data_IF_175251398978
#
_entry.id   IF_175251398978
#
_cell.length_a   1.000
_cell.length_b   1.000
_cell.length_c   1.000
_cell.angle_alpha   90.00
_cell.angle_beta   90.00
_cell.angle_gamma   90.00
#
_symmetry.space_group_name_H-M   'P 1'
#
loop_
_entity.id
_entity.type
_entity.pdbx_description
1 polymer ?
#
# COMPACT_ATOMS: atom_id res chain seq x y z
N UNK A 1 -4.93 31.56 -18.64
CA UNK A 1 -5.25 29.62 -18.08
C UNK A 1 -3.68 28.76 -18.53
N UNK A 2 -3.26 28.69 -17.48
CA UNK A 2 -1.93 27.71 -17.32
C UNK A 2 -2.34 26.42 -16.34
N UNK A 3 -2.89 25.38 -16.68
CA UNK A 3 -2.85 24.59 -16.26
C UNK A 3 -1.24 23.89 -16.90
N UNK A 4 -0.58 23.47 -15.95
CA UNK A 4 0.78 23.09 -16.08
C UNK A 4 0.36 21.43 -16.71
N UNK A 5 0.98 20.90 -17.50
CA UNK A 5 1.20 20.06 -18.04
C UNK A 5 1.68 18.95 -16.66
N UNK A 6 0.42 18.93 -16.12
CA UNK A 6 0.81 17.41 -14.95
C UNK A 6 0.47 16.36 -16.20
N UNK A 7 1.19 16.06 -16.99
CA UNK A 7 1.95 15.02 -17.55
C UNK A 7 0.46 14.01 -16.95
N UNK A 8 -0.24 13.28 -18.24
CA UNK A 8 -1.25 12.78 -17.34
C UNK A 8 -0.56 11.47 -17.07
N UNK A 9 -0.94 11.07 -15.52
CA UNK A 9 -0.79 10.05 -14.89
C UNK A 9 -1.26 8.34 -14.28
N UNK A 10 -1.02 7.53 -14.49
CA UNK A 10 -1.63 6.26 -14.35
C UNK A 10 -1.07 5.91 -13.12
N UNK A 11 -2.01 4.78 -12.55
CA UNK A 11 -1.50 4.38 -11.27
C UNK A 11 -1.42 2.70 -11.22
N UNK A 12 -0.31 2.25 -10.68
CA UNK A 12 -0.34 0.65 -10.90
C UNK A 12 0.43 -0.02 -9.38
N UNK A 13 0.32 -1.15 -9.62
CA UNK A 13 1.29 -1.95 -8.26
C UNK A 13 2.02 -1.48 -8.15
N UNK A 14 2.23 -1.09 -6.90
CA UNK A 14 4.01 -0.88 -6.43
C UNK A 14 4.51 -2.35 -6.10
N UNK A 15 5.65 -2.19 -6.38
CA UNK A 15 6.53 -3.75 -6.00
C UNK A 15 6.23 -3.31 -3.82
N UNK A 16 6.55 -4.65 -3.59
CA UNK A 16 6.68 -4.54 -1.98
C UNK A 16 7.49 -5.20 -1.52
N UNK A 17 8.43 -4.42 -1.15
CA UNK A 17 9.57 -4.28 -0.36
C UNK A 17 9.65 -5.59 0.89
N UNK A 18 8.74 -4.46 1.96
CA UNK A 18 8.03 -5.41 3.02
C UNK A 18 6.82 -4.84 3.66
N UNK A 19 6.34 -5.48 4.62
CA UNK A 19 4.98 -5.66 5.24
C UNK A 19 5.14 -6.29 6.42
N UNK A 20 4.40 -5.07 7.25
CA UNK A 20 4.16 -5.61 8.38
C UNK A 20 3.09 -5.12 9.72
N UNK A 21 2.52 -5.77 10.25
CA UNK A 21 0.96 -5.17 11.03
C UNK A 21 1.68 -5.01 12.23
N UNK A 22 1.51 -3.66 13.06
CA UNK A 22 1.73 -3.30 13.61
C UNK A 22 0.32 -3.31 14.38
N UNK A 23 0.24 -3.70 16.05
CA UNK A 23 -0.99 -3.17 16.73
C UNK A 23 -0.70 -2.21 17.75
N UNK A 24 -1.50 -1.45 17.93
CA UNK A 24 -1.42 -0.29 19.07
C UNK A 24 -2.15 -0.76 20.08
N UNK A 25 -1.48 -0.78 21.17
CA UNK A 25 -2.41 -1.36 22.69
C UNK A 25 -3.08 -0.11 22.96
N UNK A 26 -4.10 -0.14 22.59
CA UNK A 26 -5.29 0.10 22.62
C UNK A 26 -6.68 0.03 23.08
N UNK A 27 -7.75 0.66 23.44
CA UNK A 27 -9.13 -0.36 23.98
C UNK A 27 -9.97 0.32 23.40
N UNK A 28 -10.23 -0.20 22.17
CA UNK A 28 -10.34 -1.13 21.47
C UNK A 28 -8.83 -1.03 20.81
N UNK A 29 -8.07 -2.62 20.58
CA UNK A 29 -7.41 -2.33 20.09
C UNK A 29 -6.95 -1.66 18.25
N UNK A 30 -5.90 -1.33 18.01
CA UNK A 30 -5.69 -0.61 16.53
C UNK A 30 -4.88 -1.28 15.49
N UNK A 31 -4.98 -2.14 14.69
CA UNK A 31 -4.37 -2.76 14.14
C UNK A 31 -3.58 -1.88 12.45
N UNK A 32 -2.48 -1.86 12.16
CA UNK A 32 -2.23 -0.20 11.43
C UNK A 32 -1.07 -1.85 9.98
N UNK A 33 -1.17 -1.26 9.17
CA UNK A 33 -0.15 -1.93 8.20
C UNK A 33 0.63 -1.21 7.58
N UNK A 34 1.92 -1.56 7.92
CA UNK A 34 3.07 -0.49 7.71
C UNK A 34 3.89 -1.29 6.77
N UNK A 35 3.82 -0.52 5.56
CA UNK A 35 4.68 -0.99 4.09
C UNK A 35 5.53 -0.21 3.54
N UNK A 36 6.14 -0.82 2.92
CA UNK A 36 7.86 -0.16 2.38
C UNK A 36 7.54 -0.60 0.96
N UNK A 37 7.20 -0.11 0.53
CA UNK A 37 6.84 0.09 -1.31
C UNK A 37 8.19 0.44 -2.59
N UNK A 38 8.13 -0.12 -3.15
CA UNK A 38 9.50 -0.03 -4.75
C UNK A 38 9.03 1.42 -5.34
N UNK A 39 9.70 1.77 -5.54
CA UNK A 39 9.43 3.09 -6.51
C UNK A 39 10.59 2.50 -7.90
N UNK A 40 9.94 1.80 -9.13
CA UNK A 40 10.89 1.21 -9.91
C UNK A 40 11.72 2.34 -10.73
N UNK A 41 11.67 3.21 -10.96
CA UNK A 41 12.04 4.51 -11.65
C UNK A 41 12.23 6.07 -11.33
N UNK A 42 12.66 6.94 -11.61
CA UNK A 42 12.76 8.25 -10.60
C UNK A 42 11.37 8.93 -11.21
N UNK A 43 10.94 8.52 -11.87
CA UNK A 43 9.07 9.05 -12.62
C UNK A 43 8.54 8.03 -11.63
N UNK A 44 8.82 7.06 -11.39
CA UNK A 44 7.56 6.46 -10.26
C UNK A 44 7.41 7.29 -8.73
N UNK A 45 6.43 7.22 -8.19
CA UNK A 45 6.10 8.29 -6.74
C UNK A 45 4.79 7.35 -5.73
N UNK A 46 5.07 6.86 -4.91
CA UNK A 46 3.87 6.24 -4.20
C UNK A 46 2.66 7.34 -4.49
N UNK A 47 1.55 6.81 -4.62
CA UNK A 47 0.34 7.16 -4.88
C UNK A 47 -0.83 7.21 -3.71
N UNK A 48 -1.29 6.10 -3.87
CA UNK A 48 -1.74 5.71 -2.30
C UNK A 48 -1.78 4.21 -1.95
N UNK A 49 -2.62 3.75 -0.38
CA UNK A 49 -2.98 2.73 -0.49
C UNK A 49 -4.43 2.70 0.04
N UNK A 50 -4.72 1.95 -0.80
CA UNK A 50 -6.51 0.97 -0.59
C UNK A 50 -6.71 0.02 0.05
N UNK A 51 -7.37 0.10 1.14
CA UNK A 51 -7.42 -1.17 2.00
C UNK A 51 -9.08 -1.58 1.88
N UNK A 52 -9.24 -2.90 1.55
CA UNK A 52 -10.97 -3.36 1.42
C UNK A 52 -10.91 -5.11 2.05
N UNK A 53 -11.84 -4.89 3.04
CA UNK A 53 -11.98 -6.17 3.96
C UNK A 53 -13.62 -6.80 3.61
N UNK A 54 -13.12 -7.86 3.88
CA UNK A 54 -14.33 -9.37 3.07
C UNK A 54 -13.63 -10.04 4.26
N UNK A 55 -14.95 -10.09 5.15
CA UNK A 55 -15.17 -10.93 6.37
C UNK A 55 -13.71 -11.04 6.98
N UNK A 56 -12.50 -12.20 7.23
CA UNK A 56 -11.78 -12.35 7.77
C UNK A 56 -10.07 -12.23 6.24
N UNK A 57 -10.50 -12.03 5.43
CA UNK A 57 -9.49 -11.46 4.19
C UNK A 57 -9.84 -9.75 3.87
N UNK A 58 -8.37 -9.32 3.96
CA UNK A 58 -8.28 -8.38 3.61
C UNK A 58 -7.43 -7.75 2.47
N UNK A 59 -7.82 -7.21 1.48
CA UNK A 59 -7.16 -7.08 0.25
C UNK A 59 -6.47 -5.45 0.57
N UNK A 60 -4.91 -5.56 0.55
CA UNK A 60 -4.66 -4.30 0.37
C UNK A 60 -3.94 -3.80 -1.04
N UNK A 61 -4.40 -2.54 -1.72
CA UNK A 61 -3.62 -2.62 -3.33
C UNK A 61 -2.40 -1.14 -2.56
N UNK A 62 -0.98 -1.20 -2.66
CA UNK A 62 -0.36 -0.21 -2.45
C UNK A 62 -0.07 -0.21 -4.60
N UNK A 63 -0.26 1.56 -4.21
CA UNK A 63 -0.66 2.28 -5.71
C UNK A 63 1.13 2.93 -6.24
N UNK A 64 1.53 3.22 -7.06
CA UNK A 64 2.39 4.03 -7.51
C UNK A 64 1.83 4.82 -8.73
N UNK A 65 2.21 5.87 -8.43
CA UNK A 65 1.37 6.56 -9.81
C UNK A 65 2.79 7.27 -10.79
N UNK A 66 2.56 6.70 -11.91
CA UNK A 66 3.80 6.76 -13.06
C UNK A 66 3.32 7.56 -13.98
N UNK A 67 4.16 8.47 -14.95
CA UNK A 67 3.44 8.53 -16.59
C UNK A 67 3.04 7.71 -17.24
N UNK A 68 1.74 8.27 -17.82
CA UNK A 68 0.61 7.55 -18.64
C UNK A 68 1.33 7.60 -19.85
N UNK A 69 1.90 8.31 -20.14
CA UNK A 69 3.06 8.07 -21.79
C UNK A 69 4.21 7.47 -20.88
N UNK A 70 4.38 6.33 -22.19
CA UNK A 70 5.81 5.47 -22.10
C UNK A 70 6.95 5.94 -22.52
N UNK A 71 6.70 7.18 -23.57
CA UNK A 71 8.34 7.87 -23.86
C UNK A 71 8.91 9.22 -23.05
N UNK A 72 7.84 9.02 -21.75
CA UNK A 72 8.78 10.25 -21.15
C UNK A 72 9.96 9.32 -20.22
N UNK A 73 11.18 9.91 -20.68
CA UNK A 73 12.35 9.56 -20.27
C UNK A 73 12.58 9.27 -18.75
N UNK A 74 12.47 8.07 -17.75
CA UNK A 74 12.50 8.55 -15.76
C UNK A 74 14.64 7.92 -16.02
N UNK A 75 14.57 7.91 -14.90
CA UNK A 75 16.32 7.35 -14.91
C UNK A 75 15.97 6.37 -13.94
N UNK A 76 16.43 5.15 -14.36
CA UNK A 76 16.56 3.87 -13.98
C UNK A 76 16.74 3.88 -12.50
N UNK A 77 16.95 4.54 -11.27
CA UNK A 77 17.17 4.20 -10.45
C UNK A 77 16.38 4.20 -9.44
N UNK A 78 16.04 2.96 -8.66
CA UNK A 78 15.35 2.04 -7.78
C UNK A 78 15.42 3.06 -6.42
N UNK A 79 13.83 3.60 -6.34
CA UNK A 79 13.67 4.24 -4.70
C UNK A 79 12.48 3.40 -3.85
N UNK A 80 12.71 3.54 -2.73
CA UNK A 80 11.50 2.84 -1.75
C UNK A 80 10.47 4.00 -0.91
N UNK A 81 9.67 3.64 -1.07
CA UNK A 81 8.65 4.63 -0.09
C UNK A 81 8.25 4.32 1.07
N UNK A 82 7.97 4.27 2.38
CA UNK A 82 7.68 4.21 3.81
C UNK A 82 6.00 4.49 4.01
N UNK A 83 4.89 3.90 3.65
CA UNK A 83 3.75 4.10 4.21
C UNK A 83 3.17 3.47 5.28
N UNK A 84 2.11 4.28 6.12
CA UNK A 84 1.28 3.09 6.58
C UNK A 84 -0.44 2.98 6.20
N UNK A 85 -1.40 2.14 6.67
CA UNK A 85 -2.79 2.53 6.48
C UNK A 85 -3.36 1.73 7.67
N UNK A 86 -4.45 2.39 8.15
CA UNK A 86 -5.40 1.96 9.19
C UNK A 86 -5.79 0.27 8.61
N UNK A 87 -6.01 -0.99 8.73
CA UNK A 87 -6.85 -2.18 8.86
C UNK A 87 -8.15 -1.55 9.10
N UNK A 88 -8.67 -0.42 9.69
CA UNK A 88 -10.00 -0.27 10.15
C UNK A 88 -10.57 -0.57 11.42
N UNK A 89 -11.50 -1.35 11.71
CA UNK A 89 -11.60 -1.77 13.06
C UNK A 89 -12.77 -2.80 13.38
N UNK A 90 -13.37 -3.17 14.24
CA UNK A 90 -14.23 -4.20 14.49
C UNK A 90 -13.67 -5.71 14.35
N UNK A 91 -12.16 -5.68 14.87
CA UNK A 91 -12.14 -6.77 14.07
C UNK A 91 -12.36 -7.83 15.52
N UNK A 92 -12.68 -8.96 15.29
CA UNK A 92 -13.28 -10.10 16.16
C UNK A 92 -11.90 -10.70 16.79
N UNK A 93 -11.80 -10.71 18.42
CA UNK A 93 -10.78 -10.99 19.04
C UNK A 93 -11.17 -13.07 19.29
N UNK A 94 -9.24 -13.19 19.35
CA UNK A 94 -9.01 -14.76 18.79
C UNK A 94 -9.06 -15.14 17.24
N UNK A 95 -10.15 -14.08 16.63
CA UNK A 95 -9.96 -14.41 14.65
C UNK A 95 -8.64 -14.16 14.36
N UNK A 96 -8.41 -14.98 13.79
CA UNK A 96 -7.27 -14.27 12.44
C UNK A 96 -7.27 -14.23 10.92
N UNK A 97 -6.85 -13.13 10.86
CA UNK A 97 -7.22 -12.05 9.30
C UNK A 97 -6.11 -12.29 8.81
N UNK A 98 -6.45 -12.20 7.39
CA UNK A 98 -5.43 -12.77 6.14
C UNK A 98 -5.31 -11.33 5.62
N UNK A 99 -4.27 -10.62 5.46
CA UNK A 99 -3.72 -9.29 4.75
C UNK A 99 -3.15 -9.84 3.45
N UNK A 100 -3.64 -9.60 2.63
CA UNK A 100 -2.91 -10.06 0.95
C UNK A 100 -2.53 -8.48 0.73
N UNK A 101 -1.23 -8.33 0.48
CA UNK A 101 -0.66 -6.38 -0.04
C UNK A 101 -0.41 -6.96 -1.40
N UNK A 102 -0.86 -6.72 -2.39
CA UNK A 102 -0.37 -6.12 -3.72
C UNK A 102 -0.50 -8.17 -4.84
N UNK A 103 -1.45 -8.85 -4.25
CA UNK A 103 -1.13 -10.07 -4.47
C UNK A 103 0.12 -10.73 -4.51
N UNK A 104 1.05 -9.89 -3.65
CA UNK A 104 2.31 -10.27 -3.66
C UNK A 104 3.25 -10.78 -2.13
N UNK A 105 2.61 -10.19 -0.94
CA UNK A 105 2.20 -10.78 0.03
C UNK A 105 1.05 -11.26 1.01
N UNK A 106 1.29 -12.40 1.54
CA UNK A 106 0.36 -12.17 2.71
C UNK A 106 0.49 -12.55 4.15
N UNK A 107 0.36 -11.67 5.11
CA UNK A 107 0.04 -11.83 6.67
C UNK A 107 -0.89 -12.28 7.13
N UNK A 108 -0.84 -12.52 7.81
CA UNK A 108 -1.48 -13.50 9.28
C UNK A 108 -1.35 -12.78 10.45
N UNK A 109 -2.64 -12.29 10.91
CA UNK A 109 -2.33 -11.88 12.05
C UNK A 109 -3.65 -12.38 13.12
N UNK A 110 -3.59 -12.33 14.60
CA UNK A 110 -5.05 -12.85 15.16
C UNK A 110 -4.75 -11.54 15.92
N UNK A 111 -6.64 -11.07 15.78
CA UNK A 111 -7.08 -10.10 16.71
C UNK A 111 -6.92 -10.57 18.30
N UNK A 112 -6.17 -9.30 18.75
CA UNK A 112 -6.56 -9.55 20.87
C UNK A 112 -7.57 -8.43 20.74
#
# INVERSE_FOLDING_TARGET
MTASPAADRKEVLAPIESAEIKVRESSPPQYTLHVVSGLPSGCARFSRIDVQRQGTTIDVKVLNSVPADDNVMCTMLYGTARNSAPLGSGFRSGTTYEVRVNNQRTILFTAQ
#
